data_IF_923489604944
#
_entry.id   IF_923489604944
#
_cell.length_a   1.000
_cell.length_b   1.000
_cell.length_c   1.000
_cell.angle_alpha   90.00
_cell.angle_beta   90.00
_cell.angle_gamma   90.00
#
_symmetry.space_group_name_H-M   'P 1'
#
loop_
_entity.id
_entity.type
_entity.pdbx_description
1 polymer ?
#
# COMPACT_ATOMS: atom_id res chain seq x y z
N UNK A 1 0.25 -13.15 3.40
CA UNK A 1 -1.26 -12.16 3.25
C UNK A 1 -1.25 -11.35 2.01
N UNK A 2 -2.00 -11.12 1.24
CA UNK A 2 -2.24 -10.05 0.47
C UNK A 2 -2.71 -8.96 0.50
N UNK A 3 -2.21 -8.06 0.63
CA UNK A 3 -3.08 -6.77 0.53
C UNK A 3 -3.05 -5.71 -0.50
N UNK A 4 -4.47 -5.08 -0.81
CA UNK A 4 -4.40 -4.22 -1.59
C UNK A 4 -3.54 -2.62 -2.05
N UNK A 5 -2.60 -2.30 -2.93
CA UNK A 5 -2.22 -1.23 -2.70
C UNK A 5 -2.87 -0.05 -4.31
N UNK A 6 -3.07 1.41 -3.73
CA UNK A 6 -2.96 1.93 -4.82
C UNK A 6 -2.02 2.86 -4.85
N UNK A 7 -1.67 3.03 -6.17
CA UNK A 7 -0.64 3.67 -6.96
C UNK A 7 -0.96 5.18 -7.55
N UNK A 8 -0.61 6.50 -6.93
CA UNK A 8 -0.95 7.08 -8.05
C UNK A 8 0.10 8.25 -8.59
N UNK A 9 -0.14 8.84 -9.66
CA UNK A 9 0.90 9.72 -10.12
C UNK A 9 1.39 10.97 -9.44
N UNK A 10 2.35 11.72 -9.06
CA UNK A 10 2.18 12.59 -8.48
C UNK A 10 3.16 13.15 -9.22
N UNK A 11 3.50 14.85 -9.06
CA UNK A 11 4.21 15.57 -10.08
C UNK A 11 6.05 15.22 -9.91
N UNK A 12 6.39 14.16 -11.54
CA UNK A 12 7.60 13.73 -11.68
C UNK A 12 7.74 12.72 -10.29
N UNK A 13 6.86 12.04 -10.05
CA UNK A 13 7.14 10.89 -9.15
C UNK A 13 5.87 9.58 -8.68
N UNK A 14 5.71 8.78 -8.57
CA UNK A 14 4.57 7.72 -7.61
C UNK A 14 4.00 7.86 -6.15
N UNK A 15 3.57 7.91 -5.47
CA UNK A 15 3.07 7.25 -4.55
C UNK A 15 2.18 6.47 -4.49
N UNK A 16 2.44 5.22 -2.98
CA UNK A 16 1.56 4.13 -2.94
C UNK A 16 1.46 4.25 -1.61
N UNK A 17 -0.16 3.82 -1.52
CA UNK A 17 -0.56 3.43 0.01
C UNK A 17 -1.47 2.21 -0.16
N UNK A 18 -1.57 1.61 1.45
CA UNK A 18 -2.40 0.62 1.68
C UNK A 18 -3.97 0.90 2.29
N UNK A 19 -4.82 0.86 2.10
CA UNK A 19 -6.18 0.78 2.63
C UNK A 19 -6.51 0.15 3.44
N UNK A 20 -5.94 -1.05 3.54
CA UNK A 20 -6.11 -2.08 4.96
C UNK A 20 -5.09 -1.60 5.83
N UNK A 21 -4.15 -1.26 5.71
CA UNK A 21 -3.13 -0.50 6.34
C UNK A 21 -3.01 0.94 7.04
N UNK A 22 -3.61 2.12 7.67
CA UNK A 22 -3.69 3.35 7.24
C UNK A 22 -2.11 3.63 7.59
N UNK A 23 -1.83 4.34 7.04
CA UNK A 23 -0.27 4.98 7.42
C UNK A 23 0.97 3.93 7.07
N UNK A 24 0.23 3.02 6.20
CA UNK A 24 1.45 2.43 5.30
C UNK A 24 1.39 3.22 4.15
N UNK A 25 2.95 3.99 3.64
CA UNK A 25 2.73 4.69 2.54
C UNK A 25 4.32 4.62 2.09
N UNK A 26 4.46 4.42 0.68
CA UNK A 26 5.76 4.79 0.23
C UNK A 26 5.40 5.77 -1.23
N UNK A 27 6.93 6.39 -1.65
CA UNK A 27 7.15 6.76 -2.91
C UNK A 27 8.30 6.39 -3.23
N UNK A 28 8.00 6.46 -5.28
CA UNK A 28 9.44 6.12 -5.79
C UNK A 28 9.25 6.39 -7.38
N UNK A 29 10.13 6.94 -8.11
CA UNK A 29 10.38 7.65 -9.23
C UNK A 29 10.01 6.70 -10.66
N UNK A 30 9.84 5.67 -10.40
CA UNK A 30 8.94 4.20 -10.80
C UNK A 30 8.23 3.98 -10.05
N UNK A 31 7.24 2.83 -11.05
CA UNK A 31 6.25 2.14 -10.53
C UNK A 31 6.91 0.99 -10.01
N UNK A 32 8.00 0.10 -10.60
CA UNK A 32 8.51 -0.67 -9.70
C UNK A 32 9.37 -0.59 -8.70
N UNK A 33 9.84 1.51 -9.07
CA UNK A 33 10.10 1.39 -7.54
C UNK A 33 9.72 1.83 -6.27
N UNK A 34 8.03 2.36 -6.19
CA UNK A 34 7.21 2.61 -5.60
C UNK A 34 6.72 1.08 -4.92
N UNK A 35 6.40 -0.20 -6.14
CA UNK A 35 5.81 -1.17 -5.60
C UNK A 35 7.19 -1.87 -4.42
N UNK A 36 8.41 -1.70 -5.02
CA UNK A 36 9.25 -2.33 -3.94
C UNK A 36 9.38 -1.28 -2.27
N UNK A 37 9.53 -0.32 -2.73
CA UNK A 37 9.24 0.62 -1.81
C UNK A 37 7.75 -0.05 -0.52
N UNK A 38 6.49 0.79 -0.98
CA UNK A 38 5.44 -0.35 -0.20
C UNK A 38 5.45 -1.49 -0.07
N UNK A 39 6.23 -2.45 -0.23
CA UNK A 39 6.60 -3.96 0.00
C UNK A 39 7.02 -3.50 1.31
N UNK A 40 8.09 -3.09 1.46
CA UNK A 40 8.99 -3.09 2.69
C UNK A 40 8.39 -2.60 3.59
N UNK A 41 7.94 -1.28 3.67
CA UNK A 41 6.88 -0.66 4.13
C UNK A 41 5.77 -1.70 4.93
N UNK A 42 5.26 -2.15 4.17
CA UNK A 42 4.22 -3.37 4.77
C UNK A 42 5.11 -4.60 5.72
N UNK A 43 6.23 -4.83 5.41
CA UNK A 43 6.30 -5.85 5.78
C UNK A 43 6.96 -5.48 7.32
N UNK A 44 7.70 -4.31 7.28
CA UNK A 44 8.14 -3.30 8.61
C UNK A 44 6.92 -3.07 9.50
N UNK A 45 5.76 -3.03 8.87
CA UNK A 45 4.42 -2.10 9.34
C UNK A 45 4.29 -3.57 10.49
N UNK A 46 3.76 -4.69 9.76
CA UNK A 46 3.44 -6.20 10.14
C UNK A 46 4.48 -6.10 11.28
N UNK A 47 5.71 -6.42 11.55
CA UNK A 47 6.63 -6.73 12.59
C UNK A 47 6.43 -5.72 13.48
N UNK A 48 6.73 -4.61 13.57
CA UNK A 48 6.19 -3.63 14.40
C UNK A 48 5.00 -4.08 15.31
N UNK A 49 3.81 -4.59 14.19
CA UNK A 49 2.29 -4.51 15.42
C UNK A 49 2.48 -5.98 16.16
N UNK A 50 3.58 -6.59 15.26
CA UNK A 50 3.82 -7.93 16.23
C UNK A 50 4.60 -8.27 16.81
N UNK A 51 5.48 -7.26 17.44
CA UNK A 51 6.53 -6.64 18.56
C UNK A 51 5.68 -6.10 19.51
N UNK A 52 4.57 -4.83 19.31
CA UNK A 52 3.90 -4.45 19.87
C UNK A 52 2.59 -5.11 20.73
N UNK A 53 2.42 -6.21 20.09
CA UNK A 53 1.40 -7.02 20.22
C UNK A 53 -0.04 -6.65 19.98
N UNK A 54 -0.15 -6.10 18.85
CA UNK A 54 -1.12 -5.44 18.51
C UNK A 54 -1.72 -6.42 17.31
N UNK A 55 -3.30 -6.34 17.22
CA UNK A 55 -3.92 -7.13 16.45
C UNK A 55 -3.76 -6.75 15.13
N UNK A 56 -3.00 -7.46 13.96
CA UNK A 56 -3.08 -7.40 12.60
C UNK A 56 -4.47 -7.53 11.82
N UNK A 57 -5.15 -6.87 11.19
CA UNK A 57 -6.33 -6.87 10.44
C UNK A 57 -5.97 -7.71 9.37
N UNK A 58 -6.79 -8.43 9.03
CA UNK A 58 -7.00 -9.54 7.94
C UNK A 58 -7.25 -8.60 6.53
N UNK A 59 -6.91 -8.56 5.72
CA UNK A 59 -6.85 -7.92 4.16
C UNK A 59 -8.48 -8.06 4.01
N UNK A 60 -9.29 -6.72 3.52
CA UNK A 60 -10.20 -7.15 3.57
C UNK A 60 -11.12 -6.27 2.33
N UNK A 61 -9.61 -5.20 1.83
CA UNK A 61 -10.41 -3.98 0.44
C UNK A 61 -10.14 -5.44 -0.38
N UNK A 62 -11.63 -4.86 -1.22
CA UNK A 62 -11.99 -5.09 -2.89
C UNK A 62 -11.87 -4.04 -3.79
N UNK A 63 -10.92 -4.43 -4.30
CA UNK A 63 -10.53 -3.40 -5.44
C UNK A 63 -10.97 -3.51 -6.72
N UNK A 64 -11.85 -2.54 -7.38
CA UNK A 64 -12.41 -2.70 -8.92
C UNK A 64 -12.33 -1.63 -9.58
N UNK A 65 -12.56 -1.80 -10.89
CA UNK A 65 -12.59 -0.56 -12.24
C UNK A 65 -13.64 -0.53 -12.36
N UNK A 66 -14.55 0.83 -12.33
CA UNK A 66 -15.73 0.93 -12.94
C UNK A 66 -15.16 1.72 -14.33
N UNK A 67 -15.68 1.05 -15.39
CA UNK A 67 -15.95 2.23 -16.83
C UNK A 67 -16.58 2.84 -17.08
N UNK A 68 -16.74 4.11 -17.10
CA UNK A 68 -17.70 4.88 -17.35
C UNK A 68 -17.66 5.74 -18.84
N UNK A 69 -18.60 6.05 -19.70
CA UNK A 69 -18.60 6.77 -20.72
C UNK A 69 -18.39 8.55 -20.67
N UNK A 70 -16.62 8.64 -20.82
CA UNK A 70 -16.26 10.18 -20.87
C UNK A 70 -16.98 10.68 -22.37
#
# INVERSE_FOLDING_TARGET
>A
MRYAIVIEKAEGNYSAYVPDLPGCVATGGTIEEVESQIREAIEFHLEGMREDGTPIPPPASRVDYVDIAA
#
